data_IF_280411573589
#
_entry.id   IF_280411573589
#
_cell.length_a   1.000
_cell.length_b   1.000
_cell.length_c   1.000
_cell.angle_alpha   90.00
_cell.angle_beta   90.00
_cell.angle_gamma   90.00
#
_symmetry.space_group_name_H-M   'P 1'
#
loop_
_entity.id
_entity.type
_entity.pdbx_description
1 polymer ?
#
# COMPACT_ATOMS: atom_id res chain seq x y z
N UNK A 1 10.11 -6.03 -15.85
CA UNK A 1 9.06 -6.89 -15.38
C UNK A 1 7.76 -5.96 -14.48
N UNK A 2 6.49 -6.16 -15.36
CA UNK A 2 5.42 -5.77 -14.76
C UNK A 2 5.05 -5.33 -13.63
N UNK A 3 5.45 -4.34 -13.11
CA UNK A 3 4.69 -3.62 -12.01
C UNK A 3 3.44 -4.14 -12.02
N UNK A 4 2.82 -4.32 -10.71
CA UNK A 4 1.99 -4.74 -9.64
C UNK A 4 1.05 -3.58 -10.07
N UNK A 5 0.17 -3.22 -11.20
CA UNK A 5 -0.65 -2.24 -11.08
C UNK A 5 -1.82 -2.45 -10.28
N UNK A 6 -2.23 -2.81 -8.64
CA UNK A 6 -3.10 -3.30 -8.04
C UNK A 6 -4.58 -2.34 -8.08
N UNK A 7 -4.99 -3.02 -8.52
CA UNK A 7 -6.55 -3.09 -9.49
C UNK A 7 -7.51 -2.60 -7.45
N UNK A 8 -8.45 -1.62 -7.32
CA UNK A 8 -8.94 -1.93 -6.22
C UNK A 8 -9.73 -2.97 -5.89
N UNK A 9 -9.87 -3.95 -6.63
CA UNK A 9 -10.32 -4.78 -6.16
C UNK A 9 -9.13 -6.00 -5.41
N UNK A 10 -7.87 -5.58 -5.41
CA UNK A 10 -6.43 -6.37 -5.13
C UNK A 10 -6.77 -5.46 -3.80
N UNK A 11 -7.00 -4.57 -3.63
CA UNK A 11 -6.45 -3.94 -2.45
C UNK A 11 -7.61 -3.97 -1.31
N UNK A 12 -9.14 -4.46 -1.95
CA UNK A 12 -9.78 -5.09 -1.00
C UNK A 12 -9.43 -6.75 -0.38
N UNK A 13 -8.93 -7.24 -0.98
CA UNK A 13 -8.92 -8.74 -0.88
C UNK A 13 -7.37 -8.74 -0.51
N UNK A 14 -6.44 -8.09 -0.46
CA UNK A 14 -5.20 -7.84 0.29
C UNK A 14 -5.83 -7.31 1.71
N UNK A 15 -6.74 -6.37 1.95
CA UNK A 15 -7.11 -6.01 3.66
C UNK A 15 -7.76 -7.06 4.12
N UNK A 16 -8.54 -8.10 3.30
CA UNK A 16 -9.42 -9.07 3.82
C UNK A 16 -8.15 -9.97 4.28
N UNK A 17 -7.14 -10.43 3.71
CA UNK A 17 -6.14 -11.63 3.86
C UNK A 17 -5.51 -10.86 5.46
N UNK A 18 -4.68 -9.43 5.03
CA UNK A 18 -4.43 -9.28 6.32
C UNK A 18 -4.87 -9.07 7.75
N UNK A 19 -6.37 -8.76 7.47
CA UNK A 19 -7.29 -9.05 8.92
C UNK A 19 -7.71 -10.35 9.31
N UNK A 20 -7.54 -11.51 8.59
CA UNK A 20 -7.74 -12.46 8.81
C UNK A 20 -6.29 -13.22 9.02
N UNK A 21 -5.40 -13.20 8.60
CA UNK A 21 -4.26 -13.74 9.03
C UNK A 21 -2.89 -13.24 9.31
N UNK A 22 -2.96 -11.79 9.34
CA UNK A 22 -1.89 -10.47 9.78
C UNK A 22 -1.26 -10.56 8.54
N UNK A 23 -0.17 -9.72 8.12
CA UNK A 23 0.61 -9.26 7.04
C UNK A 23 1.66 -9.88 7.07
N UNK A 24 2.14 -11.23 7.90
CA UNK A 24 3.21 -12.08 7.43
C UNK A 24 2.84 -13.38 6.32
N UNK A 25 1.90 -13.51 6.18
CA UNK A 25 1.53 -14.15 4.92
C UNK A 25 1.24 -13.55 3.40
N UNK A 26 1.31 -11.93 3.59
CA UNK A 26 1.16 -11.51 2.29
C UNK A 26 2.16 -11.65 2.08
N UNK A 27 2.33 -11.59 0.72
CA UNK A 27 3.69 -11.83 -0.49
C UNK A 27 4.34 -10.56 -0.81
N UNK A 28 5.48 -10.65 -0.12
CA UNK A 28 6.33 -8.74 0.12
C UNK A 28 6.26 -8.20 -1.05
N UNK A 29 6.05 -8.58 -2.60
CA UNK A 29 5.71 -7.48 -3.70
C UNK A 29 4.63 -7.17 -3.79
N UNK A 30 3.70 -7.87 -2.58
CA UNK A 30 2.14 -6.99 -2.91
C UNK A 30 1.98 -6.00 -2.11
N UNK A 31 3.16 -6.10 -0.79
CA UNK A 31 3.04 -5.12 -0.06
C UNK A 31 4.09 -3.75 -0.34
N UNK A 32 4.99 -4.03 -1.26
CA UNK A 32 5.61 -3.06 -2.21
C UNK A 32 5.06 -2.74 -2.60
N UNK A 33 4.32 -3.24 -3.85
CA UNK A 33 3.05 -2.39 -4.35
C UNK A 33 2.11 -1.46 -4.35
N UNK A 34 1.56 -1.84 -2.55
CA UNK A 34 1.20 -1.37 -2.42
C UNK A 34 1.51 -0.04 -1.66
N UNK A 35 2.38 -0.06 -1.06
CA UNK A 35 3.72 1.02 -0.48
C UNK A 35 4.09 2.11 -1.80
N UNK A 36 4.34 1.29 -3.46
CA UNK A 36 4.43 2.51 -4.14
C UNK A 36 3.29 3.06 -4.53
N UNK A 37 2.29 2.24 -4.48
CA UNK A 37 1.08 3.02 -4.95
C UNK A 37 0.64 3.56 -4.02
N UNK A 38 0.35 3.49 -3.08
CA UNK A 38 0.36 4.58 -1.74
C UNK A 38 1.24 6.11 -1.76
N UNK A 39 2.20 6.07 -2.49
CA UNK A 39 3.42 6.47 -2.39
C UNK A 39 3.54 7.45 -3.46
N UNK A 40 3.08 6.81 -4.35
CA UNK A 40 2.38 7.44 -5.59
C UNK A 40 1.17 8.65 -5.78
N UNK A 41 0.79 8.30 -4.45
CA UNK A 41 -0.56 9.18 -3.61
C UNK A 41 -0.87 10.00 -2.50
N UNK A 42 0.63 10.11 -2.66
CA UNK A 42 1.24 11.16 -1.56
C UNK A 42 1.46 10.47 0.16
N UNK A 43 1.73 9.96 0.23
CA UNK A 43 1.36 8.42 1.36
C UNK A 43 3.03 9.12 2.50
N UNK A 44 3.58 8.50 3.35
CA UNK A 44 4.30 8.88 4.22
C UNK A 44 5.67 7.99 3.74
N UNK A 45 6.14 8.42 3.44
CA UNK A 45 7.44 7.42 3.05
C UNK A 45 8.13 6.60 4.82
N UNK A 46 8.08 7.14 5.94
CA UNK A 46 8.05 6.51 6.95
C UNK A 46 7.36 5.71 7.14
N UNK A 47 5.88 5.66 6.73
CA UNK A 47 4.95 4.86 6.59
C UNK A 47 4.96 3.39 5.89
N UNK A 48 5.47 3.54 4.90
CA UNK A 48 5.86 2.60 3.63
C UNK A 48 7.12 1.78 3.95
N UNK A 49 8.27 2.61 4.26
CA UNK A 49 9.47 1.88 5.31
C UNK A 49 8.82 0.25 6.46
N UNK A 50 8.36 1.26 7.01
CA UNK A 50 8.15 0.31 8.15
C UNK A 50 6.48 -0.88 7.67
N UNK A 51 6.04 -0.74 7.20
CA UNK A 51 5.36 -1.77 6.18
C UNK A 51 6.00 -2.75 5.51
N UNK A 52 7.43 -2.39 4.74
CA UNK A 52 8.10 -3.12 4.20
C UNK A 52 9.31 -4.13 4.33
N UNK A 53 9.68 -3.45 5.83
CA UNK A 53 10.77 -4.00 6.52
C UNK A 53 10.45 -5.40 7.46
N UNK A 54 10.76 -5.99 7.25
CA UNK A 54 10.01 -7.74 7.89
C UNK A 54 11.17 -7.57 9.40
N UNK A 55 12.04 -6.62 9.49
CA UNK A 55 12.11 -6.69 11.00
C UNK A 55 11.59 -5.66 11.87
N UNK A 56 10.28 -4.79 11.42
CA UNK A 56 9.69 -4.08 12.57
C UNK A 56 8.37 -5.08 12.93
N UNK A 57 7.82 -4.83 13.94
CA UNK A 57 7.18 -5.42 15.00
C UNK A 57 5.47 -5.29 13.87
N UNK A 58 5.09 -6.78 14.25
CA UNK A 58 3.83 -6.78 12.97
C UNK A 58 2.78 -6.49 13.38
N UNK A 59 2.44 -5.53 14.48
CA UNK A 59 1.71 -4.53 15.01
C UNK A 59 1.69 -3.20 14.23
N UNK A 60 3.12 -2.90 14.15
CA UNK A 60 3.41 -1.95 13.68
C UNK A 60 3.43 -1.75 11.97
N UNK A 61 3.79 -2.90 11.39
CA UNK A 61 3.59 -3.06 9.89
C UNK A 61 2.01 -3.27 9.86
N UNK A 62 0.97 -3.93 10.51
CA UNK A 62 -0.51 -3.70 10.45
C UNK A 62 -1.11 -2.43 9.89
N UNK A 63 -0.27 -1.63 11.36
CA UNK A 63 -0.83 -0.03 11.42
C UNK A 63 -0.85 0.40 10.18
N UNK A 64 0.72 0.42 9.68
CA UNK A 64 1.11 1.19 8.63
C UNK A 64 0.59 0.65 7.15
N UNK A 65 0.10 -0.86 7.11
CA UNK A 65 -0.29 -1.02 6.04
C UNK A 65 -2.11 -0.67 5.83
N UNK A 66 -3.17 -0.77 7.16
CA UNK A 66 -3.92 0.21 7.48
C UNK A 66 -3.78 1.57 6.59
N UNK A 67 -2.83 2.52 6.99
CA UNK A 67 -2.86 3.88 6.90
C UNK A 67 -2.74 4.12 5.18
N UNK A 68 -1.38 3.42 4.74
CA UNK A 68 -1.31 3.19 3.45
C UNK A 68 -2.58 2.18 1.97
N UNK A 69 -3.37 1.70 2.69
CA UNK A 69 -4.49 0.85 2.16
C UNK A 69 -5.23 2.17 1.92
N UNK A 70 -5.61 3.14 2.87
CA UNK A 70 -6.62 4.23 2.75
C UNK A 70 -6.14 5.06 1.54
N UNK A 71 -4.67 5.67 1.45
CA UNK A 71 -3.95 6.53 1.10
C UNK A 71 -4.16 6.21 -0.48
N UNK A 72 -4.00 4.65 -0.91
CA UNK A 72 -3.39 3.84 -2.10
C UNK A 72 -5.19 3.69 -2.81
N UNK A 73 -6.10 3.20 -1.93
CA UNK A 73 -7.65 3.75 -2.32
C UNK A 73 -8.14 4.88 -3.08
N UNK A 74 -7.32 5.99 -2.60
CA UNK A 74 -7.55 7.57 -2.78
C UNK A 74 -7.83 7.03 -4.42
N UNK A 75 -8.63 8.21 -4.95
CA UNK A 75 -8.36 8.67 -6.95
C UNK A 75 -7.58 9.01 -6.97
N UNK A 76 -7.14 8.83 -8.36
CA UNK A 76 -5.66 9.22 -9.19
C UNK A 76 -5.26 11.19 -8.84
N UNK A 77 -4.26 11.44 -8.54
CA UNK A 77 -4.70 13.22 -8.40
C UNK A 77 -4.93 13.58 -10.26
N UNK A 78 -5.91 14.14 -9.82
CA UNK A 78 -6.34 14.88 -11.70
C UNK A 78 -5.27 15.50 -12.31
N UNK A 79 -4.91 14.84 -13.42
CA UNK A 79 -3.82 15.59 -13.93
C UNK A 79 -3.78 17.53 -13.85
N UNK A 80 -3.07 18.07 -13.38
CA UNK A 80 -2.73 19.64 -13.36
C UNK A 80 -2.86 20.03 -15.14
N UNK A 81 -4.03 20.27 -15.62
CA UNK A 81 -3.94 21.50 -17.01
C UNK A 81 -3.81 22.44 -16.69
N UNK A 82 -2.15 21.84 -16.80
CA UNK A 82 -1.64 23.22 -17.34
C UNK A 82 -1.96 24.17 -18.40
N UNK A 83 -2.74 25.14 -18.36
CA UNK A 83 -3.06 26.11 -19.26
C UNK A 83 -2.07 26.90 -19.82
N UNK A 84 -1.54 26.51 -21.07
CA UNK A 84 -0.58 27.33 -22.12
C UNK A 84 -1.11 28.63 -21.95
#
# INVERSE_FOLDING_TARGET
MNQHDLLYTDLDRLAAVVAEFGIDVVEPALVDALADRALARGASATLAGIVTDPTEPAAARIRAFGRLAMVAARPAPAPVLTAA
#
